data_IF_411781852256
#
_entry.id   IF_411781852256
#
_cell.length_a   1.000
_cell.length_b   1.000
_cell.length_c   1.000
_cell.angle_alpha   90.00
_cell.angle_beta   90.00
_cell.angle_gamma   90.00
#
_symmetry.space_group_name_H-M   'P 1'
#
loop_
_entity.id
_entity.type
_entity.pdbx_description
1 polymer ?
#
# COMPACT_ATOMS: atom_id res chain seq x y z
N UNK A 1 4.04 20.38 -10.29
CA UNK A 1 5.32 21.32 -10.85
C UNK A 1 6.45 21.53 -10.19
N UNK A 2 5.64 20.45 -8.42
CA UNK A 2 6.74 21.02 -7.36
C UNK A 2 8.07 19.74 -7.55
N UNK A 3 7.80 18.24 -8.11
CA UNK A 3 8.23 17.51 -8.40
C UNK A 3 9.15 17.61 -10.18
N UNK A 4 10.48 17.64 -9.66
CA UNK A 4 11.47 17.93 -11.03
C UNK A 4 12.16 16.03 -10.99
N UNK A 5 12.09 15.69 -9.78
CA UNK A 5 13.07 14.91 -10.05
C UNK A 5 12.55 13.57 -9.83
N UNK A 6 12.79 11.94 -10.19
CA UNK A 6 12.63 10.78 -9.73
C UNK A 6 13.76 9.67 -9.71
N UNK A 7 13.88 9.26 -8.62
CA UNK A 7 14.24 7.67 -8.55
C UNK A 7 13.79 6.48 -9.53
N UNK A 8 12.45 7.27 -9.71
CA UNK A 8 11.92 5.34 -10.26
C UNK A 8 11.44 6.48 -12.26
N UNK A 9 11.94 5.30 -13.06
CA UNK A 9 11.81 5.32 -14.20
C UNK A 9 10.39 5.39 -14.54
N UNK A 10 9.52 5.89 -15.61
CA UNK A 10 8.60 6.17 -16.41
C UNK A 10 7.87 4.64 -16.10
N UNK A 11 8.25 3.65 -16.84
CA UNK A 11 7.61 2.16 -16.60
C UNK A 11 7.76 1.81 -15.47
N UNK A 12 8.10 2.19 -14.13
CA UNK A 12 7.44 2.03 -12.56
C UNK A 12 6.35 2.47 -12.10
N UNK A 13 6.23 3.80 -12.75
CA UNK A 13 4.88 3.79 -12.34
C UNK A 13 3.46 3.57 -12.77
N UNK A 14 2.60 3.71 -11.93
CA UNK A 14 1.17 3.15 -12.09
C UNK A 14 0.54 4.47 -11.86
N UNK A 15 0.89 5.74 -11.65
CA UNK A 15 0.17 6.90 -11.51
C UNK A 15 0.66 7.31 -12.97
N UNK A 16 -1.19 8.18 -13.94
CA UNK A 16 -0.83 8.09 -14.77
C UNK A 16 0.19 9.80 -14.97
N UNK A 17 -0.80 10.01 -14.33
CA UNK A 17 -0.33 11.86 -14.06
C UNK A 17 1.14 11.74 -13.93
N UNK A 18 1.85 11.06 -13.04
CA UNK A 18 3.91 10.79 -12.75
C UNK A 18 4.29 10.19 -14.51
N UNK A 19 3.64 9.45 -15.01
CA UNK A 19 3.65 9.06 -16.37
C UNK A 19 4.07 9.86 -17.48
N UNK A 20 2.77 10.67 -17.50
CA UNK A 20 2.81 11.78 -18.02
C UNK A 20 3.67 13.03 -18.08
N UNK A 21 3.78 13.19 -16.63
CA UNK A 21 5.06 14.25 -16.53
C UNK A 21 6.57 14.08 -16.82
N UNK A 22 6.50 12.89 -16.82
CA UNK A 22 8.07 11.97 -17.39
C UNK A 22 8.30 12.00 -19.15
N UNK A 23 7.31 11.70 -19.69
CA UNK A 23 7.09 11.68 -20.47
C UNK A 23 7.22 13.19 -21.46
N UNK A 24 6.57 14.05 -20.79
CA UNK A 24 6.78 15.36 -21.45
C UNK A 24 7.95 16.17 -20.41
N UNK A 25 9.11 15.26 -20.01
CA UNK A 25 10.03 15.91 -19.56
C UNK A 25 9.57 17.16 -18.28
N UNK A 26 8.96 16.68 -17.38
CA UNK A 26 8.19 17.62 -16.55
C UNK A 26 9.69 17.22 -15.43
N UNK A 27 9.15 15.70 -14.85
CA UNK A 27 10.37 14.84 -14.10
C UNK A 27 10.96 14.09 -14.76
N UNK A 28 12.71 13.76 -14.90
CA UNK A 28 13.87 13.36 -14.99
C UNK A 28 13.94 12.28 -14.20
N UNK A 29 14.58 11.32 -15.25
CA UNK A 29 14.78 10.21 -14.05
C UNK A 29 16.51 10.68 -13.37
N UNK A 30 16.84 10.70 -11.92
CA UNK A 30 17.65 10.88 -11.27
C UNK A 30 18.42 9.87 -10.93
N UNK A 31 18.35 8.72 -11.37
CA UNK A 31 19.22 7.31 -11.02
C UNK A 31 18.37 6.77 -10.08
N UNK A 32 18.56 5.55 -9.26
CA UNK A 32 18.41 4.49 -8.32
C UNK A 32 18.68 6.14 -7.20
N UNK A 33 17.18 5.24 -6.31
CA UNK A 33 18.00 5.73 -4.49
C UNK A 33 19.63 5.21 -3.88
N UNK A 34 19.79 4.53 -4.80
CA UNK A 34 21.05 3.35 -3.69
C UNK A 34 22.25 3.93 -5.02
N UNK A 35 22.01 4.38 -6.37
CA UNK A 35 23.09 4.88 -6.96
C UNK A 35 22.43 6.38 -8.35
N UNK A 36 22.04 7.60 -7.31
CA UNK A 36 21.91 8.36 -8.09
C UNK A 36 22.44 9.17 -8.92
N UNK A 37 21.74 10.13 -9.92
CA UNK A 37 22.65 10.72 -10.59
C UNK A 37 22.93 12.50 -10.00
N UNK A 38 23.84 12.34 -9.67
CA UNK A 38 24.36 13.83 -8.72
C UNK A 38 24.48 14.77 -9.95
N UNK A 39 24.77 14.38 -11.32
CA UNK A 39 25.39 15.50 -11.99
C UNK A 39 23.41 16.00 -12.64
N UNK A 40 22.84 15.07 -12.48
CA UNK A 40 21.27 15.30 -12.96
C UNK A 40 20.80 16.24 -12.15
N UNK A 41 20.88 16.11 -10.83
CA UNK A 41 20.27 16.23 -9.74
C UNK A 41 21.20 17.60 -9.37
N UNK A 42 22.11 18.19 -9.58
CA UNK A 42 23.06 19.03 -9.15
C UNK A 42 22.39 20.43 -10.46
N UNK A 43 22.29 19.71 -11.74
CA UNK A 43 22.17 20.31 -13.19
C UNK A 43 20.52 20.98 -13.09
N UNK A 44 19.33 20.15 -12.07
CA UNK A 44 18.56 20.59 -11.90
C UNK A 44 17.76 21.98 -10.89
N UNK A 45 19.20 21.86 -10.16
CA UNK A 45 18.80 23.03 -9.22
C UNK A 45 18.12 22.38 -8.00
N UNK A 46 18.15 20.96 -7.54
CA UNK A 46 17.03 20.56 -6.77
C UNK A 46 17.50 20.95 -5.02
N UNK A 47 16.28 21.32 -4.65
CA UNK A 47 16.34 22.37 -3.96
C UNK A 47 16.15 21.76 -2.16
N UNK A 48 15.43 20.59 -2.27
CA UNK A 48 15.37 19.47 -1.56
C UNK A 48 14.88 17.87 -1.94
N UNK A 49 15.88 17.10 -1.78
CA UNK A 49 16.04 15.44 -1.34
C UNK A 49 14.78 14.33 -0.54
N UNK A 50 13.67 14.44 -1.30
CA UNK A 50 12.94 13.22 -0.67
C UNK A 50 13.43 11.71 -0.22
N UNK A 51 13.90 11.18 0.25
CA UNK A 51 14.43 10.07 0.24
C UNK A 51 13.10 9.15 1.01
N UNK A 52 12.82 8.07 0.44
CA UNK A 52 12.72 7.12 1.30
C UNK A 52 13.16 5.97 2.27
N UNK A 53 12.71 5.36 3.31
CA UNK A 53 13.31 4.48 4.26
C UNK A 53 14.35 3.36 3.82
N UNK A 54 14.35 2.71 2.67
CA UNK A 54 15.50 2.09 1.94
C UNK A 54 17.14 3.29 1.83
N UNK A 55 16.69 4.30 2.43
CA UNK A 55 17.49 5.48 2.11
C UNK A 55 18.76 4.45 2.95
N UNK A 56 18.02 4.43 4.53
CA UNK A 56 19.20 4.18 5.37
C UNK A 56 20.00 2.47 5.06
N UNK A 57 19.57 1.53 4.22
CA UNK A 57 20.58 0.57 3.61
C UNK A 57 21.66 1.25 2.93
N UNK A 58 21.75 2.54 2.44
CA UNK A 58 22.63 3.24 1.45
C UNK A 58 23.10 4.89 2.03
N UNK A 59 23.68 5.00 3.41
CA UNK A 59 23.84 6.30 4.17
C UNK A 59 24.31 6.95 3.55
N UNK A 60 25.61 6.01 2.95
CA UNK A 60 26.34 7.61 1.90
C UNK A 60 25.84 8.21 1.46
N UNK A 61 24.62 7.93 0.27
CA UNK A 61 24.11 8.45 -0.46
C UNK A 61 23.34 9.61 0.15
N UNK A 62 23.11 9.53 1.00
CA UNK A 62 22.11 10.32 2.00
C UNK A 62 23.14 11.57 2.59
N UNK A 63 24.14 11.55 2.85
CA UNK A 63 25.78 12.16 2.97
C UNK A 63 26.07 12.94 2.00
N UNK A 64 26.49 11.88 0.87
CA UNK A 64 26.25 12.85 -0.73
C UNK A 64 25.75 14.07 -0.57
N UNK A 65 24.64 13.76 -0.73
CA UNK A 65 23.42 14.69 -1.12
C UNK A 65 23.37 15.73 -0.35
N UNK A 66 23.44 15.88 1.02
CA UNK A 66 23.71 16.78 2.17
C UNK A 66 25.01 17.21 1.27
N UNK A 67 26.38 16.92 1.53
CA UNK A 67 27.32 17.27 1.02
C UNK A 67 27.40 18.04 -0.19
N UNK A 68 26.57 17.92 -1.26
CA UNK A 68 26.08 18.60 -2.12
C UNK A 68 25.44 20.08 -1.88
N UNK A 69 25.73 20.08 -0.26
CA UNK A 69 24.50 21.26 0.02
C UNK A 69 23.04 21.31 -0.22
N UNK A 70 22.58 20.06 -0.05
CA UNK A 70 20.83 19.55 -1.25
C UNK A 70 20.52 19.55 0.85
N UNK A 71 19.45 19.94 1.22
CA UNK A 71 18.64 19.76 2.22
C UNK A 71 17.86 18.23 1.78
N UNK A 72 17.73 17.54 2.65
CA UNK A 72 17.35 15.94 2.96
C UNK A 72 16.68 15.40 3.59
N UNK A 73 15.43 15.58 3.60
CA UNK A 73 14.77 14.29 4.47
C UNK A 73 14.62 12.86 3.72
N UNK A 74 13.89 12.50 5.13
CA UNK A 74 13.54 10.85 4.78
C UNK A 74 12.08 10.63 5.47
N UNK A 75 11.44 10.45 3.83
CA UNK A 75 9.89 9.93 4.24
C UNK A 75 9.49 8.82 5.24
N UNK A 76 8.97 8.47 6.22
CA UNK A 76 8.85 7.92 7.32
C UNK A 76 7.11 7.40 7.30
N UNK A 77 6.12 7.87 6.20
CA UNK A 77 5.01 7.85 6.08
C UNK A 77 4.91 5.38 6.22
N UNK A 78 5.74 5.17 5.77
CA UNK A 78 5.83 3.37 5.48
C UNK A 78 5.73 3.29 7.17
N UNK A 79 6.36 4.13 7.66
CA UNK A 79 6.09 3.70 9.16
C UNK A 79 5.17 3.58 10.21
N UNK A 80 4.12 4.47 9.41
CA UNK A 80 2.80 4.76 10.27
C UNK A 80 2.16 3.36 10.17
N UNK A 81 1.71 2.68 11.18
CA UNK A 81 1.07 1.61 11.32
C UNK A 81 -0.31 2.22 11.66
N UNK A 82 -0.94 3.30 11.19
CA UNK A 82 -2.18 3.77 10.98
C UNK A 82 -2.60 3.84 9.75
N UNK A 83 -3.71 3.33 9.09
CA UNK A 83 -3.58 3.83 7.18
C UNK A 83 -4.56 5.40 7.30
N UNK A 84 -4.89 6.06 8.43
CA UNK A 84 -5.17 7.69 8.29
C UNK A 84 -4.08 8.38 8.45
N UNK A 85 -3.06 7.72 10.08
CA UNK A 85 -1.91 8.60 9.84
C UNK A 85 -1.25 8.61 8.48
N UNK A 86 -1.22 7.42 7.77
CA UNK A 86 -0.51 7.52 6.46
C UNK A 86 -0.99 8.32 5.45
N UNK A 87 -2.21 8.49 5.07
CA UNK A 87 -2.96 9.78 4.55
C UNK A 87 -2.60 11.00 4.80
N UNK A 88 -2.49 11.20 6.45
CA UNK A 88 -2.47 12.71 6.94
C UNK A 88 -0.85 12.43 6.76
N UNK A 89 0.06 12.03 6.16
CA UNK A 89 1.54 12.70 5.55
C UNK A 89 1.33 13.95 4.67
N UNK A 90 0.44 13.92 4.08
CA UNK A 90 -0.34 15.36 2.63
C UNK A 90 0.29 16.27 3.61
N UNK A 91 -0.16 16.59 5.05
CA UNK A 91 -0.39 17.71 5.74
C UNK A 91 1.49 18.05 5.94
N UNK A 92 2.47 17.44 6.10
CA UNK A 92 3.71 17.27 6.09
C UNK A 92 4.16 17.92 4.17
N UNK A 93 3.77 16.93 3.53
CA UNK A 93 4.00 18.07 1.97
C UNK A 93 3.78 19.49 2.22
N UNK A 94 2.33 19.26 2.51
CA UNK A 94 1.62 20.42 2.41
C UNK A 94 2.31 22.01 2.98
N UNK A 95 2.90 21.74 4.12
CA UNK A 95 3.43 22.57 4.94
C UNK A 95 5.28 22.47 3.99
N UNK A 96 6.01 21.65 3.66
CA UNK A 96 6.93 21.75 2.83
C UNK A 96 6.57 22.87 1.45
N UNK A 97 5.77 22.60 0.64
CA UNK A 97 5.25 23.08 -0.17
C UNK A 97 4.41 24.52 0.10
N UNK A 98 3.99 25.17 0.81
CA UNK A 98 3.06 26.26 1.18
C UNK A 98 1.53 26.02 0.71
N UNK A 99 1.50 24.63 1.12
CA UNK A 99 0.10 24.72 0.81
C UNK A 99 -0.70 23.70 1.83
N UNK A 100 -0.54 23.99 2.95
CA UNK A 100 -0.43 23.95 4.22
C UNK A 100 -2.65 23.87 4.78
N UNK A 101 -3.03 24.80 4.11
CA UNK A 101 -4.65 25.10 3.84
C UNK A 101 -5.12 23.80 3.03
N UNK A 102 -4.49 23.84 1.50
CA UNK A 102 -5.10 22.75 0.66
C UNK A 102 -4.86 21.17 1.10
N UNK A 103 -3.56 21.18 1.47
CA UNK A 103 -3.00 20.00 2.49
C UNK A 103 -4.52 19.56 3.31
N UNK A 104 -4.63 19.98 3.95
CA UNK A 104 -5.90 19.97 5.09
C UNK A 104 -7.23 19.59 4.74
N UNK A 105 -7.48 20.67 4.21
CA UNK A 105 -8.82 20.44 3.07
C UNK A 105 -8.94 19.19 2.46
N UNK A 106 -7.84 18.87 2.22
CA UNK A 106 -8.13 17.45 1.03
C UNK A 106 -8.00 16.13 2.07
N UNK A 107 -7.27 16.60 3.09
CA UNK A 107 -7.09 15.32 4.27
C UNK A 107 -8.91 15.36 4.89
N UNK A 108 -9.26 16.53 5.52
CA UNK A 108 -10.66 16.34 5.96
C UNK A 108 -11.45 15.52 5.22
N UNK A 109 -11.70 16.36 3.90
CA UNK A 109 -12.52 15.69 2.59
C UNK A 109 -12.63 14.03 2.75
N UNK A 110 -10.86 13.62 2.48
CA UNK A 110 -10.72 11.95 2.49
C UNK A 110 -11.08 11.53 4.02
N UNK A 111 -11.27 12.28 5.16
CA UNK A 111 -12.02 11.55 6.83
C UNK A 111 -13.46 11.85 6.22
N UNK A 112 -13.95 13.19 5.65
CA UNK A 112 -15.41 12.89 5.80
C UNK A 112 -15.84 11.44 4.90
N UNK A 113 -15.36 11.30 3.91
CA UNK A 113 -15.67 10.12 2.95
C UNK A 113 -15.68 9.16 3.64
N UNK A 114 -14.84 8.48 4.27
CA UNK A 114 -14.94 7.60 5.45
C UNK A 114 -15.37 7.47 6.45
N UNK A 115 -16.18 8.67 7.42
CA UNK A 115 -17.15 8.79 8.26
C UNK A 115 -18.43 7.73 8.26
N UNK A 116 -18.76 7.54 7.08
CA UNK A 116 -19.78 6.62 6.85
C UNK A 116 -20.16 5.05 7.26
N UNK A 117 -18.90 4.59 7.05
CA UNK A 117 -18.11 3.16 7.24
C UNK A 117 -17.35 2.94 8.26
N UNK A 118 -16.69 4.28 8.75
CA UNK A 118 -16.23 4.38 10.12
C UNK A 118 -17.20 4.71 11.48
N UNK A 119 -18.62 4.57 11.33
CA UNK A 119 -19.52 5.05 11.95
C UNK A 119 -20.79 4.20 12.02
N UNK A 120 -20.41 3.32 11.33
CA UNK A 120 -21.30 1.88 11.36
C UNK A 120 -20.93 1.08 12.16
N UNK A 121 -21.63 -0.39 12.13
CA UNK A 121 -22.16 -1.60 13.09
C UNK A 121 -20.74 -2.41 12.61
N UNK A 122 -20.08 -3.09 12.67
CA UNK A 122 -19.33 -3.92 12.46
C UNK A 122 -20.49 -5.14 11.55
N UNK A 123 -19.63 -5.38 10.23
CA UNK A 123 -20.47 -5.99 9.59
C UNK A 123 -20.21 -8.07 9.80
N UNK A 124 -19.24 -7.87 10.81
CA UNK A 124 -19.43 -9.58 11.30
C UNK A 124 -18.85 -10.11 10.20
N UNK A 125 -18.47 -9.86 9.37
CA UNK A 125 -17.53 -10.82 8.18
C UNK A 125 -15.38 -10.56 8.75
N UNK A 126 -15.19 -11.79 8.07
CA UNK A 126 -13.52 -12.19 8.38
C UNK A 126 -12.40 -11.72 7.19
N UNK A 127 -11.61 -11.25 7.05
CA UNK A 127 -10.89 -11.15 5.69
C UNK A 127 -9.59 -11.55 6.26
N UNK A 128 -8.93 -12.25 5.13
CA UNK A 128 -7.93 -12.65 5.14
C UNK A 128 -6.66 -11.94 3.62
N UNK A 129 -6.17 -11.18 4.41
CA UNK A 129 -5.23 -10.56 2.98
C UNK A 129 -3.76 -11.31 3.02
N UNK A 130 -3.35 -11.91 1.81
CA UNK A 130 -2.33 -13.08 1.68
C UNK A 130 -1.64 -12.67 0.70
N UNK A 131 -0.26 -13.19 0.54
CA UNK A 131 0.31 -13.70 -1.07
C UNK A 131 1.24 -14.87 -0.82
N UNK A 132 1.18 -16.02 -2.09
CA UNK A 132 1.66 -17.21 -1.55
C UNK A 132 3.41 -16.97 -2.27
N UNK A 133 4.04 -17.47 -1.02
CA UNK A 133 5.85 -17.06 -1.63
C UNK A 133 6.59 -18.28 -2.58
N UNK A 134 7.43 -18.10 -3.51
CA UNK A 134 8.36 -18.79 -4.30
C UNK A 134 8.15 -20.29 -3.99
N UNK A 135 8.32 -20.05 -2.30
CA UNK A 135 8.58 -21.55 -1.57
C UNK A 135 7.38 -22.17 -1.17
N UNK A 136 6.28 -21.67 -1.50
CA UNK A 136 4.63 -22.24 -1.41
C UNK A 136 4.07 -22.01 0.21
N UNK A 137 4.90 -21.26 0.79
CA UNK A 137 4.76 -20.62 2.00
C UNK A 137 3.94 -19.35 1.71
N UNK A 138 3.16 -19.25 2.95
CA UNK A 138 1.70 -18.18 2.87
C UNK A 138 2.72 -16.49 4.12
N UNK A 139 2.44 -15.27 3.35
CA UNK A 139 2.75 -14.05 4.12
C UNK A 139 1.50 -13.70 3.71
N UNK A 140 1.66 -13.17 5.67
CA UNK A 140 -0.04 -12.30 5.98
C UNK A 140 0.69 -11.07 6.59
N UNK A 141 -0.23 -10.34 6.89
CA UNK A 141 -0.04 -9.13 7.67
C UNK A 141 -0.59 -9.88 9.08
N UNK A 142 0.21 -8.44 10.05
CA UNK A 142 0.28 -8.43 11.43
C UNK A 142 -0.96 -7.62 11.71
N UNK A 143 -1.58 -7.81 13.16
CA UNK A 143 -2.64 -7.40 13.62
C UNK A 143 -2.19 -5.93 14.06
N UNK A 144 -0.49 -5.53 14.01
CA UNK A 144 -0.67 -4.28 14.04
C UNK A 144 -0.11 -3.18 13.07
N UNK A 145 -0.25 -3.93 11.51
CA UNK A 145 -0.25 -3.46 10.21
C UNK A 145 -1.29 -2.71 9.87
N UNK A 146 -1.07 -1.90 9.03
CA UNK A 146 -2.22 -0.55 8.54
C UNK A 146 -3.02 -1.17 8.11
N UNK A 147 -2.88 -2.40 6.81
CA UNK A 147 -3.32 -3.34 6.26
C UNK A 147 -4.93 -3.71 6.80
N UNK A 148 -4.36 -4.66 8.23
CA UNK A 148 -5.00 -5.24 9.01
C UNK A 148 -5.85 -4.06 9.71
N UNK A 149 -5.25 -2.83 10.22
CA UNK A 149 -6.27 -1.96 10.92
C UNK A 149 -7.13 -1.16 9.72
N UNK A 150 -6.99 -1.18 8.64
CA UNK A 150 -7.98 -0.95 7.34
C UNK A 150 -9.52 -1.81 7.25
N UNK A 151 -8.72 -3.02 7.50
CA UNK A 151 -10.05 -3.93 7.58
C UNK A 151 -10.68 -4.11 8.44
N UNK A 152 -10.17 -3.66 9.30
CA UNK A 152 -10.67 -3.31 10.88
C UNK A 152 -11.95 -2.39 10.84
N UNK A 153 -11.15 -1.09 10.27
CA UNK A 153 -11.87 0.33 10.24
C UNK A 153 -12.75 -0.22 8.59
N UNK A 154 -12.83 -0.93 8.12
CA UNK A 154 -14.12 -1.46 7.11
C UNK A 154 -15.02 -2.14 8.09
N UNK A 155 -15.39 -2.05 9.22
CA UNK A 155 -15.70 -3.09 10.16
C UNK A 155 -16.10 -4.36 9.84
N UNK A 156 -14.72 -5.03 9.45
CA UNK A 156 -14.26 -6.31 9.26
C UNK A 156 -13.40 -7.08 10.06
N UNK A 157 -13.02 -7.98 10.35
CA UNK A 157 -12.31 -9.28 11.40
C UNK A 157 -11.51 -9.24 10.19
N UNK A 158 -9.68 -8.68 10.37
CA UNK A 158 -8.66 -9.54 9.78
C UNK A 158 -8.33 -10.78 10.50
N UNK A 159 -7.97 -11.74 9.60
CA UNK A 159 -7.30 -13.34 10.04
C UNK A 159 -6.01 -12.67 10.57
N UNK A 160 -5.72 -13.02 11.65
CA UNK A 160 -4.18 -12.71 12.08
C UNK A 160 -3.52 -13.87 13.00
N UNK A 161 -2.57 -14.31 12.62
CA UNK A 161 -1.84 -15.89 13.07
C UNK A 161 -0.82 -15.29 14.19
N UNK A 162 -1.05 -14.33 15.00
CA UNK A 162 -0.16 -14.49 15.81
C UNK A 162 -0.49 -12.85 15.99
N UNK A 163 -0.92 -12.87 17.82
CA UNK A 163 -0.58 -11.59 18.57
C UNK A 163 0.40 -10.85 18.82
N UNK A 164 1.29 -10.34 17.77
CA UNK A 164 2.49 -9.47 18.14
C UNK A 164 2.56 -8.29 18.94
N UNK A 165 3.13 -7.92 20.28
CA UNK A 165 3.26 -6.79 20.73
C UNK A 165 4.01 -6.10 19.59
N UNK A 166 3.77 -4.66 19.51
CA UNK A 166 4.08 -3.35 18.52
C UNK A 166 5.41 -3.88 18.69
N UNK A 167 6.35 -4.19 17.85
CA UNK A 167 8.01 -4.43 17.71
C UNK A 167 8.11 -3.41 16.22
N UNK A 168 6.73 -2.37 16.08
CA UNK A 168 7.33 -1.47 14.86
C UNK A 168 8.15 -1.87 13.46
N UNK A 169 8.84 -2.96 13.41
CA UNK A 169 9.94 -3.34 12.49
C UNK A 169 9.54 -4.52 11.32
N UNK A 170 8.35 -5.42 11.41
CA UNK A 170 7.98 -6.21 10.37
C UNK A 170 6.51 -6.28 10.53
N UNK A 171 6.04 -5.88 9.70
CA UNK A 171 4.70 -5.49 9.45
C UNK A 171 3.87 -6.93 9.23
N UNK A 172 4.57 -8.06 8.54
CA UNK A 172 3.99 -9.38 7.48
C UNK A 172 5.22 -10.66 8.71
N UNK A 173 4.18 -11.42 8.30
CA UNK A 173 4.67 -12.67 9.12
C UNK A 173 4.53 -13.99 7.83
N UNK A 174 5.35 -15.11 7.62
CA UNK A 174 5.93 -15.75 6.80
C UNK A 174 5.49 -17.32 7.52
N UNK A 175 3.67 -17.94 7.46
CA UNK A 175 3.38 -19.20 7.94
C UNK A 175 3.06 -20.21 7.24
N UNK A 176 3.25 -21.13 7.40
CA UNK A 176 3.57 -22.20 6.55
C UNK A 176 1.73 -22.89 5.84
N UNK A 177 1.81 -23.37 4.57
CA UNK A 177 0.34 -23.41 4.19
C UNK A 177 -0.53 -24.37 4.68
N UNK A 178 -0.40 -25.15 5.93
CA UNK A 178 -0.97 -25.73 6.48
C UNK A 178 -2.34 -24.71 7.58
N UNK A 179 -0.94 -24.08 8.08
CA UNK A 179 -1.62 -22.93 9.02
C UNK A 179 -2.18 -22.39 8.48
N UNK A 180 -2.23 -21.44 7.48
CA UNK A 180 -2.82 -20.67 6.73
C UNK A 180 -4.15 -21.07 6.33
N UNK A 181 -4.11 -22.51 6.34
CA UNK A 181 -5.22 -23.59 5.67
C UNK A 181 -6.22 -23.43 7.46
N UNK A 182 -5.96 -24.10 8.20
CA UNK A 182 -6.31 -23.94 9.71
C UNK A 182 -6.67 -23.10 10.21
N UNK A 183 -6.20 -21.78 9.81
CA UNK A 183 -6.02 -20.76 10.43
C UNK A 183 -7.30 -19.34 9.55
N UNK A 184 -7.57 -19.27 8.21
CA UNK A 184 -8.52 -19.26 7.31
C UNK A 184 -9.56 -19.79 6.61
N UNK A 185 -9.54 -20.92 6.59
CA UNK A 185 -10.06 -21.96 5.53
C UNK A 185 -11.85 -21.43 5.67
N UNK A 186 -12.42 -20.93 7.27
CA UNK A 186 -13.30 -19.74 7.52
C UNK A 186 -13.78 -18.50 7.23
N UNK A 187 -12.72 -18.07 6.67
CA UNK A 187 -12.28 -16.57 5.77
C UNK A 187 -13.92 -16.85 5.18
N UNK A 188 -14.80 -15.29 5.19
CA UNK A 188 -15.61 -14.54 4.28
C UNK A 188 -15.19 -14.14 2.96
N UNK A 189 -13.66 -13.39 2.92
CA UNK A 189 -13.58 -12.95 1.57
C UNK A 189 -11.87 -12.94 2.07
N UNK A 190 -11.24 -13.42 0.87
CA UNK A 190 -9.86 -13.69 0.45
C UNK A 190 -9.73 -12.41 -0.38
N UNK A 191 -8.44 -11.51 0.59
CA UNK A 191 -7.28 -10.57 -0.92
C UNK A 191 -6.32 -10.88 -0.91
N UNK A 192 -6.17 -11.55 -2.17
CA UNK A 192 -5.12 -11.81 -2.75
C UNK A 192 -3.82 -10.25 -3.07
N UNK A 193 -2.88 -10.24 -2.21
CA UNK A 193 -1.90 -9.45 -2.24
C UNK A 193 -1.50 -9.51 -4.04
N UNK A 194 -1.27 -8.66 -5.06
CA UNK A 194 -0.78 -9.28 -6.63
C UNK A 194 0.17 -8.24 -6.62
N UNK A 195 0.72 -7.35 -5.81
CA UNK A 195 1.55 -6.82 -5.82
C UNK A 195 3.39 -6.87 -5.81
N UNK A 196 3.17 -8.28 -4.67
CA UNK A 196 4.91 -8.82 -4.70
C UNK A 196 5.10 -9.30 -6.16
N UNK A 197 4.16 -10.57 -6.62
CA UNK A 197 4.67 -11.31 -7.10
C UNK A 197 3.56 -11.40 -8.83
N UNK A 198 3.02 -10.70 -8.77
CA UNK A 198 2.06 -9.91 -10.21
C UNK A 198 0.74 -10.11 -9.99
N UNK A 199 0.05 -9.65 -10.29
CA UNK A 199 -1.37 -9.66 -10.74
C UNK A 199 -1.77 -11.30 -11.35
N UNK A 200 -3.34 -12.00 -10.71
CA UNK A 200 -3.88 -12.83 -10.99
C UNK A 200 -4.97 -12.39 -11.67
N UNK A 201 -4.95 -13.07 -13.06
CA UNK A 201 -5.54 -13.03 -13.86
C UNK A 201 -7.32 -13.48 -13.68
N UNK A 202 -7.77 -14.99 -13.03
CA UNK A 202 -8.36 -15.29 -12.41
C UNK A 202 -8.42 -15.99 -11.01
N UNK A 203 -9.31 -16.92 -11.04
CA UNK A 203 -9.48 -18.06 -9.83
C UNK A 203 -8.32 -18.75 -10.34
N UNK A 204 -8.56 -19.68 -10.90
CA UNK A 204 -7.62 -20.56 -11.32
C UNK A 204 -6.10 -20.41 -11.05
N UNK A 205 -5.78 -19.73 -12.09
CA UNK A 205 -4.33 -19.03 -11.43
C UNK A 205 -4.09 -18.73 -9.95
N UNK A 206 -4.58 -18.52 -9.09
CA UNK A 206 -4.20 -18.47 -7.61
C UNK A 206 -4.75 -20.09 -7.39
N UNK A 207 -5.48 -21.19 -7.75
CA UNK A 207 -5.54 -22.35 -7.76
C UNK A 207 -4.59 -22.95 -7.81
N UNK A 208 -3.63 -22.87 -9.09
CA UNK A 208 -2.64 -23.30 -9.68
C UNK A 208 -1.27 -22.94 -8.56
N UNK A 209 -1.26 -21.81 -8.06
CA UNK A 209 -0.15 -21.39 -7.11
C UNK A 209 -0.67 -22.04 -5.65
N UNK A 210 -1.65 -22.59 -5.27
CA UNK A 210 -2.13 -23.28 -3.98
C UNK A 210 -3.63 -24.14 -4.30
N UNK A 211 -3.33 -25.33 -4.25
CA UNK A 211 -4.58 -25.54 -5.18
C UNK A 211 -5.37 -26.39 -3.48
N UNK A 212 -5.04 -25.83 -2.37
CA UNK A 212 -5.31 -26.19 -1.07
C UNK A 212 -6.71 -25.34 -1.03
N UNK A 213 -6.26 -24.20 -1.32
CA UNK A 213 -7.48 -23.09 -0.99
C UNK A 213 -8.67 -23.23 -1.87
N UNK A 214 -9.06 -24.18 -2.95
CA UNK A 214 -10.64 -25.17 -3.39
C UNK A 214 -11.30 -24.96 -2.02
N UNK A 215 -11.20 -25.36 -1.04
CA UNK A 215 -11.51 -25.62 0.28
C UNK A 215 -12.08 -24.54 1.29
N UNK A 216 -11.42 -23.04 0.98
CA UNK A 216 -11.86 -22.14 1.26
C UNK A 216 -13.06 -21.66 1.27
N UNK A 217 -13.92 -21.39 2.23
CA UNK A 217 -15.24 -20.81 2.05
C UNK A 217 -15.29 -19.93 1.09
N UNK A 218 -14.28 -18.52 1.40
CA UNK A 218 -14.72 -17.27 0.34
C UNK A 218 -14.54 -18.25 -1.20
N UNK A 219 -13.43 -19.18 -1.68
CA UNK A 219 -13.39 -19.82 -2.60
C UNK A 219 -14.92 -20.27 -2.99
N UNK A 220 -15.65 -20.88 -2.42
CA UNK A 220 -17.10 -21.60 -2.21
C UNK A 220 -17.99 -20.51 -2.70
N UNK A 221 -17.94 -19.66 -1.98
CA UNK A 221 -19.02 -18.57 -2.02
C UNK A 221 -18.61 -17.51 -3.00
N UNK A 222 -17.62 -17.43 -4.04
CA UNK A 222 -16.92 -16.48 -5.03
C UNK A 222 -16.55 -14.96 -4.35
N UNK A 223 -16.15 -14.88 -3.29
CA UNK A 223 -15.57 -14.07 -2.35
C UNK A 223 -13.96 -13.81 -2.39
N UNK A 224 -13.47 -14.13 -3.32
CA UNK A 224 -12.04 -13.85 -3.78
C UNK A 224 -11.69 -13.00 -4.85
N UNK A 225 -11.02 -11.63 -3.68
CA UNK A 225 -10.32 -10.77 -4.41
C UNK A 225 -8.43 -10.54 -4.49
N UNK A 226 -8.30 -10.03 -5.10
CA UNK A 226 -7.00 -9.56 -5.88
C UNK A 226 -7.25 -7.86 -5.66
N UNK A 227 -5.96 -7.56 -5.19
CA UNK A 227 -5.35 -6.17 -5.02
C UNK A 227 -5.16 -5.43 -6.13
N UNK A 228 -4.96 -4.19 -6.79
CA UNK A 228 -4.28 -3.87 -7.77
C UNK A 228 -3.04 -3.10 -7.82
N UNK A 229 -2.03 -3.35 -8.51
CA UNK A 229 -0.31 -2.99 -8.38
C UNK A 229 -0.34 -1.30 -8.43
N UNK A 230 -1.48 -0.67 -8.53
CA UNK A 230 -1.11 0.77 -8.25
C UNK A 230 -1.23 0.94 -6.44
N UNK A 231 -1.60 0.16 -5.73
CA UNK A 231 -2.29 0.10 -4.58
C UNK A 231 -0.56 0.69 -3.82
N UNK A 232 0.34 0.67 -3.74
CA UNK A 232 1.76 1.11 -3.35
C UNK A 232 1.90 2.60 -3.41
N UNK A 233 1.11 3.11 -5.04
CA UNK A 233 1.94 4.30 -5.06
C UNK A 233 1.19 5.05 -4.75
N UNK A 234 -0.17 4.97 -4.02
CA UNK A 234 -1.38 5.75 -3.96
C UNK A 234 -1.59 5.42 -2.37
N UNK A 235 -0.73 6.16 -1.54
CA UNK A 235 -0.92 6.30 -0.22
C UNK A 235 -1.61 7.39 0.29
N UNK A 236 -2.93 8.14 -0.07
CA UNK A 236 -3.72 8.68 -0.19
C UNK A 236 -5.09 8.24 -0.33
N UNK A 237 -5.07 7.50 -1.27
CA UNK A 237 -6.21 6.54 -1.83
C UNK A 237 -6.05 5.40 -0.63
N UNK A 238 -5.64 4.96 0.06
CA UNK A 238 -5.73 4.14 1.74
C UNK A 238 -7.26 4.30 1.75
N UNK A 239 -7.97 5.47 2.12
CA UNK A 239 -9.47 5.67 2.19
C UNK A 239 -10.25 4.48 1.25
N UNK A 240 -10.03 4.44 0.16
CA UNK A 240 -10.66 4.09 -1.08
C UNK A 240 -10.37 2.37 -0.65
N UNK A 241 -8.89 1.73 -0.42
CA UNK A 241 -9.00 0.50 0.29
C UNK A 241 -9.93 0.03 1.10
N UNK A 242 -10.17 1.29 2.47
CA UNK A 242 -11.22 1.21 2.95
C UNK A 242 -12.48 1.04 2.88
N UNK A 243 -12.89 1.23 2.08
CA UNK A 243 -14.23 1.65 1.13
C UNK A 243 -14.17 0.82 0.67
N UNK A 244 -13.66 0.45 -0.58
CA UNK A 244 -13.61 -1.68 -1.00
C UNK A 244 -13.89 -2.59 -0.01
N UNK A 245 -13.00 -2.42 0.86
CA UNK A 245 -13.19 -4.19 1.97
C UNK A 245 -14.96 -3.61 2.67
N UNK A 246 -15.09 -2.63 3.27
CA UNK A 246 -16.31 -2.57 3.43
C UNK A 246 -17.25 -2.89 2.75
N UNK A 247 -17.09 -2.08 1.24
CA UNK A 247 -18.57 -2.56 0.10
C UNK A 247 -18.64 -3.94 -0.24
N UNK A 248 -17.28 -4.36 -0.42
CA UNK A 248 -17.50 -6.14 -0.71
C UNK A 248 -17.99 -6.60 0.43
N UNK A 249 -17.79 -6.27 1.95
CA UNK A 249 -18.41 -7.22 2.54
C UNK A 249 -19.67 -7.30 3.24
N UNK A 250 -20.44 -5.87 2.49
CA UNK A 250 -21.76 -5.58 2.89
C UNK A 250 -22.42 -5.84 1.79
N UNK A 251 -21.86 -6.07 0.59
CA UNK A 251 -22.20 -6.22 -0.88
C UNK A 251 -23.27 -4.97 -1.58
N UNK A 252 -22.96 -3.68 -1.01
CA UNK A 252 -23.41 -2.63 -1.04
C UNK A 252 -23.77 -1.88 -2.63
N UNK A 253 -22.93 -2.48 -3.42
CA UNK A 253 -23.14 -2.19 -4.95
C UNK A 253 -22.07 -1.48 -5.32
N UNK A 254 -20.79 -0.56 -4.49
CA UNK A 254 -20.52 0.48 -5.03
C UNK A 254 -18.99 -0.36 -5.43
N UNK A 255 -18.47 0.14 -6.75
CA UNK A 255 -17.64 -0.44 -7.66
C UNK A 255 -16.55 -0.51 -6.79
N UNK A 256 -15.77 -1.50 -6.60
CA UNK A 256 -14.06 -1.30 -5.58
C UNK A 256 -13.26 -0.79 -6.83
N UNK A 257 -11.95 0.49 -6.17
CA UNK A 257 -11.16 1.06 -6.51
C UNK A 257 -9.94 -0.01 -7.20
N UNK A 258 -9.24 -0.56 -5.81
CA UNK A 258 -8.08 -1.38 -6.17
C UNK A 258 -8.98 -2.63 -5.48
N UNK A 259 -10.03 -3.34 -5.48
CA UNK A 259 -10.33 -4.85 -5.94
C UNK A 259 -10.75 -5.53 -6.41
N UNK A 260 -10.25 -6.15 -6.90
CA UNK A 260 -10.51 -6.92 -8.49
C UNK A 260 -11.06 -8.31 -7.96
N UNK A 261 -12.12 -8.69 -8.23
CA UNK A 261 -12.87 -10.15 -8.13
C UNK A 261 -12.33 -11.17 -8.93
N UNK A 262 -11.77 -12.10 -8.10
CA UNK A 262 -11.32 -13.64 -9.12
C UNK A 262 -12.38 -14.25 -9.69
N UNK A 263 -12.76 -14.31 -10.77
CA UNK A 263 -13.78 -15.84 -11.12
C UNK A 263 -13.04 -16.61 -12.26
#
# INVERSE_FOLDING_TARGET
>A
DSIGLSSQKESAWYLSEAKQAMAEGRILYAGKYSAPDYETILAENCDLAVENAMIYHTPDVLEQIRGLGIPAIVDRSSYESHPLGRMEWIKFYGAILGKDGEAAAYYDALLNNLTPVLDQEPTGKTVAFFYITAAGAVNVRKGSDYISKSISLAGCTPIVFREDEDTGANASQTVQMEAFYDGAIDADILIYNSTVDGELGNLDDLLTKAPLLADFKAVKTGQVWCIAKNFYQESLALGDFILDVNAVADENGREPYFLKQLK
#
